data_IF_416430655560
#
_entry.id   IF_416430655560
#
_cell.length_a   1.000
_cell.length_b   1.000
_cell.length_c   1.000
_cell.angle_alpha   90.00
_cell.angle_beta   90.00
_cell.angle_gamma   90.00
#
_symmetry.space_group_name_H-M   'P 1'
#
loop_
_entity.id
_entity.type
_entity.pdbx_description
1 polymer ?
#
# COMPACT_ATOMS: atom_id res chain seq x y z
N UNK A 1 3.00 6.59 -32.89
CA UNK A 1 2.64 7.70 -32.73
C UNK A 1 2.08 7.71 -31.16
N UNK A 2 2.51 7.97 -29.59
CA UNK A 2 2.05 8.03 -28.46
C UNK A 2 0.99 8.77 -28.39
N UNK A 3 0.11 8.08 -27.70
CA UNK A 3 -1.22 8.79 -27.13
C UNK A 3 -1.52 8.36 -25.67
N UNK A 4 -2.39 8.91 -24.92
CA UNK A 4 -2.95 9.01 -23.55
C UNK A 4 -3.50 7.65 -23.58
N UNK A 5 -3.00 6.84 -22.84
CA UNK A 5 -3.79 5.49 -22.18
C UNK A 5 -2.70 4.58 -22.87
N UNK A 6 -1.55 5.11 -24.10
CA UNK A 6 -0.76 3.70 -24.13
C UNK A 6 0.19 3.54 -23.23
N UNK A 7 0.43 1.93 -23.26
CA UNK A 7 1.67 1.40 -22.11
C UNK A 7 2.67 1.25 -23.12
N UNK A 8 3.56 1.87 -22.28
CA UNK A 8 4.98 1.99 -22.22
C UNK A 8 6.05 1.51 -21.44
N UNK A 9 7.58 1.15 -21.94
CA UNK A 9 8.03 1.70 -21.44
C UNK A 9 9.28 2.33 -21.64
N UNK A 10 10.51 2.57 -20.79
CA UNK A 10 11.03 3.60 -20.72
C UNK A 10 12.86 2.70 -21.20
N UNK A 11 13.44 2.95 -22.39
CA UNK A 11 14.90 2.75 -22.50
C UNK A 11 15.98 3.18 -21.83
N UNK A 12 16.07 4.35 -21.77
CA UNK A 12 16.74 4.61 -20.38
C UNK A 12 17.06 3.94 -18.97
N UNK A 13 15.41 3.68 -18.77
CA UNK A 13 15.79 2.35 -17.58
C UNK A 13 15.69 0.95 -18.04
N UNK A 14 16.55 0.44 -19.21
CA UNK A 14 16.10 -0.76 -19.44
C UNK A 14 14.76 -1.29 -19.30
N UNK A 15 13.80 -0.81 -19.56
CA UNK A 15 12.67 -1.05 -19.84
C UNK A 15 12.18 -2.11 -18.71
N UNK A 16 12.17 -1.24 -17.37
CA UNK A 16 12.30 -1.97 -16.02
C UNK A 16 10.67 -1.99 -15.91
N UNK A 17 10.11 -0.98 -15.72
CA UNK A 17 8.59 -0.87 -15.17
C UNK A 17 7.66 -0.45 -16.51
N UNK A 18 6.63 -0.87 -16.49
CA UNK A 18 5.29 -0.87 -17.72
C UNK A 18 5.07 0.30 -16.68
N UNK A 19 4.65 1.37 -17.43
CA UNK A 19 3.58 2.56 -17.56
C UNK A 19 2.31 2.81 -18.65
N UNK A 20 1.81 3.84 -17.96
CA UNK A 20 0.37 4.14 -18.83
C UNK A 20 0.90 5.38 -19.20
N UNK A 21 0.31 5.77 -20.15
CA UNK A 21 0.65 7.75 -20.38
C UNK A 21 -0.66 8.48 -20.04
N UNK A 22 -0.28 9.02 -18.89
CA UNK A 22 -1.29 10.17 -18.20
C UNK A 22 -1.96 11.03 -19.31
N UNK A 23 -0.68 11.70 -19.70
CA UNK A 23 -0.73 13.22 -20.42
C UNK A 23 0.85 13.41 -20.85
N UNK A 24 0.51 14.46 -21.95
CA UNK A 24 1.34 14.45 -22.86
C UNK A 24 1.60 15.89 -23.15
N UNK A 25 2.69 16.85 -23.14
CA UNK A 25 2.85 17.84 -23.19
C UNK A 25 4.14 18.26 -23.84
N UNK A 26 4.16 19.04 -25.08
CA UNK A 26 5.08 19.03 -26.13
C UNK A 26 5.30 17.52 -26.52
N UNK A 27 7.19 17.44 -26.51
CA UNK A 27 7.77 16.04 -26.61
C UNK A 27 8.10 15.22 -25.08
N UNK A 28 7.13 15.67 -23.89
CA UNK A 28 7.51 14.95 -22.92
C UNK A 28 6.19 14.54 -22.29
N UNK A 29 6.34 13.14 -22.28
CA UNK A 29 4.98 11.87 -21.29
C UNK A 29 5.35 11.84 -20.33
N UNK A 30 3.94 12.90 -19.35
CA UNK A 30 3.87 11.88 -17.81
C UNK A 30 3.29 10.32 -17.74
N UNK A 31 3.87 9.98 -16.92
CA UNK A 31 3.56 8.70 -16.94
C UNK A 31 3.42 7.99 -15.52
N UNK A 32 2.82 7.01 -15.39
CA UNK A 32 1.98 6.31 -14.05
C UNK A 32 2.33 5.02 -14.26
N UNK A 33 3.59 4.51 -13.32
CA UNK A 33 3.31 2.96 -13.42
C UNK A 33 2.54 2.36 -13.00
N UNK A 34 2.40 1.27 -13.98
CA UNK A 34 1.25 0.58 -13.30
C UNK A 34 0.69 -0.34 -12.22
N UNK A 35 1.50 -1.48 -11.77
CA UNK A 35 2.11 -2.52 -11.00
C UNK A 35 2.91 -1.32 -9.79
N UNK A 36 3.55 -0.60 -9.94
CA UNK A 36 4.56 0.51 -9.42
C UNK A 36 4.13 1.66 -8.96
N UNK A 37 3.97 1.87 -7.61
CA UNK A 37 3.37 3.58 -7.26
C UNK A 37 4.34 4.65 -7.30
N UNK A 38 4.50 4.95 -8.85
CA UNK A 38 5.55 5.88 -9.53
C UNK A 38 4.88 6.35 -10.76
N UNK A 39 5.40 7.83 -10.48
CA UNK A 39 4.86 8.52 -11.29
C UNK A 39 6.29 9.09 -11.87
N UNK A 40 6.52 9.27 -13.41
CA UNK A 40 7.70 9.51 -13.71
C UNK A 40 7.08 10.36 -15.00
N UNK A 41 8.23 11.25 -15.82
CA UNK A 41 8.30 12.02 -17.36
C UNK A 41 9.25 11.31 -17.90
N UNK A 42 9.14 11.45 -19.45
CA UNK A 42 10.13 11.03 -20.43
C UNK A 42 10.01 11.75 -21.32
N UNK A 43 10.89 11.88 -22.26
CA UNK A 43 11.01 12.28 -23.81
C UNK A 43 10.02 11.33 -24.21
N UNK A 44 9.12 11.51 -25.68
CA UNK A 44 8.80 10.55 -26.33
C UNK A 44 10.01 9.64 -27.09
N UNK A 45 10.79 9.62 -27.67
CA UNK A 45 11.52 9.48 -27.59
C UNK A 45 12.34 7.69 -27.06
N UNK A 46 12.63 8.17 -25.77
CA UNK A 46 12.87 7.24 -24.88
C UNK A 46 11.63 6.12 -24.30
N UNK A 47 10.19 5.99 -24.65
CA UNK A 47 9.66 5.53 -24.93
C UNK A 47 9.46 4.42 -25.97
N UNK A 48 9.12 2.98 -25.22
CA UNK A 48 8.84 2.17 -26.12
C UNK A 48 7.56 1.58 -26.10
N UNK A 49 6.43 1.32 -26.58
CA UNK A 49 5.73 1.11 -26.79
C UNK A 49 5.24 -1.17 -26.12
N UNK A 50 4.66 -0.68 -25.21
CA UNK A 50 4.38 -2.16 -24.54
C UNK A 50 3.37 -2.69 -24.87
N UNK A 51 3.06 -3.81 -25.79
CA UNK A 51 2.24 -4.37 -26.56
C UNK A 51 1.67 -5.49 -25.20
N UNK A 52 0.77 -5.03 -24.14
CA UNK A 52 0.16 -5.76 -22.89
C UNK A 52 -0.87 -6.45 -22.98
N UNK A 53 -0.77 -7.87 -23.02
CA UNK A 53 -1.52 -8.45 -22.98
C UNK A 53 -1.91 -8.39 -20.72
N UNK A 54 -2.29 -7.21 -20.71
CA UNK A 54 -2.14 -6.42 -19.36
C UNK A 54 -3.44 -7.87 -18.69
N UNK A 55 -2.42 -8.50 -17.94
CA UNK A 55 -3.41 -10.04 -17.25
C UNK A 55 -4.01 -8.96 -16.04
N UNK A 56 -5.71 -9.05 -16.41
CA UNK A 56 -6.30 -7.48 -15.27
C UNK A 56 -6.81 -8.73 -14.52
N UNK A 57 -6.16 -10.03 -14.53
CA UNK A 57 -6.29 -11.29 -13.54
C UNK A 57 -5.13 -11.38 -12.57
N UNK A 58 -3.69 -10.58 -12.89
CA UNK A 58 -2.55 -10.86 -12.18
C UNK A 58 -3.06 -10.40 -10.56
N UNK A 59 -3.59 -9.63 -10.08
CA UNK A 59 -4.24 -8.88 -8.97
C UNK A 59 -5.25 -10.28 -8.33
N UNK A 60 -6.14 -10.53 -9.17
CA UNK A 60 -7.22 -11.07 -8.82
C UNK A 60 -6.41 -13.28 -8.26
N UNK A 61 -5.20 -13.12 -9.61
CA UNK A 61 -4.24 -14.39 -9.05
C UNK A 61 -3.72 -14.18 -7.65
N UNK A 62 -3.08 -13.00 -7.54
CA UNK A 62 -2.61 -12.70 -5.90
C UNK A 62 -3.27 -12.94 -4.84
N UNK A 63 -4.79 -12.06 -5.03
CA UNK A 63 -5.75 -12.80 -4.14
C UNK A 63 -5.88 -13.88 -3.63
N UNK A 64 -6.50 -15.01 -4.29
CA UNK A 64 -6.12 -16.24 -4.36
C UNK A 64 -4.95 -16.85 -3.92
N UNK A 65 -3.82 -16.82 -4.44
CA UNK A 65 -2.90 -17.02 -3.39
C UNK A 65 -2.45 -17.29 -2.35
N UNK A 66 -3.03 -15.83 -1.92
CA UNK A 66 -3.14 -15.22 -0.25
C UNK A 66 -4.23 -16.10 0.33
N UNK A 67 -5.49 -16.43 -0.41
CA UNK A 67 -6.57 -16.37 0.33
C UNK A 67 -6.31 -18.48 0.77
N UNK A 68 -5.80 -18.95 -0.77
CA UNK A 68 -5.59 -20.58 -0.59
C UNK A 68 -4.03 -20.85 0.31
N UNK A 69 -3.21 -19.70 0.82
CA UNK A 69 -2.46 -19.95 2.25
C UNK A 69 -3.15 -19.59 3.50
N UNK A 70 -4.69 -18.93 3.38
CA UNK A 70 -5.11 -18.96 4.63
C UNK A 70 -5.85 -20.28 4.77
N UNK A 71 -5.16 -21.25 5.84
CA UNK A 71 -6.20 -22.14 5.98
C UNK A 71 -7.29 -22.35 7.28
N UNK A 72 -8.22 -21.51 7.11
CA UNK A 72 -9.46 -21.41 7.80
C UNK A 72 -10.49 -22.52 8.11
N UNK A 73 -10.50 -23.00 9.15
CA UNK A 73 -11.36 -24.10 9.48
C UNK A 73 -13.11 -23.74 9.55
N UNK A 74 -14.21 -23.88 8.46
CA UNK A 74 -15.16 -22.93 8.51
C UNK A 74 -16.35 -24.06 8.92
N UNK A 75 -16.13 -25.48 9.40
CA UNK A 75 -17.32 -26.40 9.50
C UNK A 75 -17.75 -26.05 11.19
N UNK A 76 -17.27 -26.00 12.48
CA UNK A 76 -17.57 -25.51 13.59
C UNK A 76 -17.34 -24.04 14.00
N UNK A 77 -16.03 -22.94 13.59
CA UNK A 77 -16.00 -22.15 13.95
C UNK A 77 -17.21 -21.28 13.08
N UNK A 78 -17.04 -19.47 13.48
CA UNK A 78 -17.29 -18.16 12.44
C UNK A 78 -16.34 -17.34 12.85
N UNK A 79 -16.03 -16.65 12.12
CA UNK A 79 -15.18 -15.79 11.86
C UNK A 79 -15.46 -14.28 11.78
N UNK A 80 -14.86 -13.49 12.81
CA UNK A 80 -15.27 -11.98 11.82
C UNK A 80 -13.89 -10.91 12.09
N UNK A 81 -13.42 -11.30 10.57
CA UNK A 81 -12.33 -10.26 10.43
C UNK A 81 -12.14 -9.05 11.08
N UNK A 82 -11.28 -8.52 10.46
CA UNK A 82 -10.91 -6.60 10.93
C UNK A 82 -11.58 -5.78 9.90
N UNK A 83 -11.63 -4.43 10.32
CA UNK A 83 -12.66 -3.72 9.36
C UNK A 83 -10.93 -3.31 9.22
N UNK A 84 -10.93 -2.79 7.71
CA UNK A 84 -10.10 -2.33 7.08
C UNK A 84 -10.49 -0.39 6.54
N UNK A 85 -9.56 0.44 7.17
CA UNK A 85 -9.72 1.58 6.29
C UNK A 85 -8.53 2.27 5.27
N UNK A 86 -8.18 1.94 4.28
CA UNK A 86 -7.78 2.40 3.35
C UNK A 86 -7.83 3.83 2.68
N UNK A 87 -6.79 4.55 2.94
CA UNK A 87 -6.44 6.11 2.80
C UNK A 87 -5.47 6.08 1.85
N UNK A 88 -5.73 7.07 0.64
CA UNK A 88 -4.76 6.82 -0.95
C UNK A 88 -4.74 8.31 -1.34
N UNK A 89 -3.72 8.64 -1.30
CA UNK A 89 -3.31 10.07 -2.32
C UNK A 89 -3.74 9.06 -3.87
N UNK A 90 -3.43 8.17 -4.63
CA UNK A 90 -3.84 8.09 -5.61
C UNK A 90 -5.49 6.89 -5.94
N UNK A 91 -6.07 7.65 -6.94
CA UNK A 91 -7.54 7.16 -6.90
C UNK A 91 -7.23 5.53 -7.55
N UNK A 92 -6.40 5.38 -8.41
CA UNK A 92 -6.65 4.35 -8.90
C UNK A 92 -5.74 3.15 -8.58
N UNK A 93 -4.72 2.90 -7.61
CA UNK A 93 -4.55 2.75 -6.52
C UNK A 93 -5.23 2.11 -5.44
N UNK A 94 -5.68 2.92 -4.94
CA UNK A 94 -7.02 2.72 -4.36
C UNK A 94 -8.08 1.55 -4.63
N UNK A 95 -8.03 2.32 -5.81
CA UNK A 95 -9.17 1.22 -6.34
C UNK A 95 -8.47 -0.42 -6.44
N UNK A 96 -7.53 -0.78 -7.25
CA UNK A 96 -6.63 -1.95 -6.63
C UNK A 96 -7.25 -2.74 -5.67
N UNK A 97 -6.89 -1.83 -4.69
CA UNK A 97 -6.72 -2.25 -2.92
C UNK A 97 -7.67 -2.76 -2.92
N UNK A 98 -9.22 -1.64 -2.76
CA UNK A 98 -10.50 -2.00 -2.48
C UNK A 98 -11.12 -3.40 -3.07
N UNK A 99 -10.75 -3.18 -4.12
CA UNK A 99 -10.75 -4.72 -5.46
C UNK A 99 -10.67 -5.97 -5.30
N UNK A 100 -8.56 -5.95 -4.23
CA UNK A 100 -8.30 -6.69 -3.96
C UNK A 100 -8.67 -7.11 -2.49
N UNK A 101 -9.23 -6.63 -1.82
CA UNK A 101 -10.19 -6.54 -0.26
C UNK A 101 -11.37 -7.16 -0.49
N UNK A 102 -12.51 -6.80 -1.65
CA UNK A 102 -13.49 -7.82 -1.99
C UNK A 102 -12.89 -8.88 -2.57
N UNK A 103 -12.42 -9.07 -2.88
CA UNK A 103 -11.73 -10.33 -3.40
C UNK A 103 -11.08 -11.45 -2.47
N UNK A 104 -10.75 -10.99 -1.49
CA UNK A 104 -10.36 -11.49 -0.09
C UNK A 104 -11.58 -11.64 0.65
N UNK A 105 -12.88 -11.34 0.53
CA UNK A 105 -14.17 -11.02 1.19
C UNK A 105 -13.92 -10.27 2.94
N UNK A 106 -13.22 -9.19 2.68
CA UNK A 106 -13.41 -8.36 3.87
C UNK A 106 -14.01 -7.20 3.61
N UNK A 107 -14.06 -6.86 4.73
CA UNK A 107 -15.31 -5.03 4.96
C UNK A 107 -13.55 -3.93 5.05
N UNK A 108 -13.79 -3.11 3.72
CA UNK A 108 -13.35 -2.52 3.26
C UNK A 108 -13.51 -0.51 3.15
N UNK A 109 -12.91 0.10 3.14
CA UNK A 109 -13.41 1.49 2.97
C UNK A 109 -12.43 2.18 2.48
N UNK A 110 -12.94 3.02 1.18
CA UNK A 110 -11.78 3.36 0.61
C UNK A 110 -12.09 5.16 0.67
N UNK A 111 -11.08 6.11 0.88
CA UNK A 111 -10.96 6.98 0.52
C UNK A 111 -9.42 7.97 0.23
N UNK A 112 -9.74 8.83 -1.30
CA UNK A 112 -9.03 9.47 -1.56
C UNK A 112 -8.92 10.73 -1.23
N UNK A 113 -7.47 11.24 -0.88
CA UNK A 113 -7.23 12.53 -0.24
C UNK A 113 -5.74 12.80 -0.55
N UNK A 114 -5.67 13.78 -1.14
CA UNK A 114 -4.41 14.51 -1.22
C UNK A 114 -3.16 14.58 -0.19
N UNK A 115 -2.15 13.81 -0.46
CA UNK A 115 -0.99 13.93 1.04
C UNK A 115 -1.33 14.88 2.18
N UNK A 116 -1.52 15.95 1.07
CA UNK A 116 -1.14 17.23 2.57
C UNK A 116 -2.31 17.65 3.24
N UNK A 117 -3.69 16.64 3.05
CA UNK A 117 -5.02 16.58 3.90
C UNK A 117 -5.25 15.78 4.72
N UNK A 118 -4.37 14.34 4.20
CA UNK A 118 -4.09 13.31 5.25
C UNK A 118 -4.45 14.13 6.85
N UNK A 119 -3.67 14.46 7.49
CA UNK A 119 -3.25 14.73 8.92
C UNK A 119 -5.04 15.55 9.46
N UNK A 120 -5.27 16.26 8.68
CA UNK A 120 -6.87 17.04 8.71
C UNK A 120 -8.25 16.47 8.63
N UNK A 121 -7.70 15.37 8.03
CA UNK A 121 -8.95 14.50 7.67
C UNK A 121 -8.67 13.11 8.62
N UNK A 122 -7.78 12.72 9.36
CA UNK A 122 -7.60 11.27 9.56
C UNK A 122 -8.52 11.02 10.90
N UNK A 123 -8.89 12.11 11.34
CA UNK A 123 -9.44 11.70 12.75
C UNK A 123 -11.07 11.29 12.29
N UNK A 124 -11.84 12.25 11.31
CA UNK A 124 -13.00 12.50 10.55
C UNK A 124 -13.26 11.03 10.41
N UNK A 125 -12.38 10.66 9.00
CA UNK A 125 -12.44 9.40 8.64
C UNK A 125 -12.21 8.29 9.77
N UNK A 126 -11.71 7.76 10.74
CA UNK A 126 -11.45 7.12 11.86
C UNK A 126 -12.34 7.07 12.69
N UNK A 127 -12.87 8.22 13.11
CA UNK A 127 -14.82 8.30 13.73
C UNK A 127 -15.90 7.74 12.88
N UNK A 128 -15.81 8.00 11.32
CA UNK A 128 -16.80 7.62 10.62
C UNK A 128 -16.72 5.98 10.69
N UNK A 129 -15.75 5.94 10.13
CA UNK A 129 -15.76 3.92 9.98
C UNK A 129 -15.24 2.84 10.38
N UNK A 130 -14.38 3.25 12.21
CA UNK A 130 -14.32 2.77 13.23
C UNK A 130 -13.47 1.58 13.00
N UNK A 131 -12.59 1.60 12.05
CA UNK A 131 -11.71 0.44 11.84
C UNK A 131 -10.77 -0.64 12.57
N UNK A 132 -10.14 -1.53 12.37
CA UNK A 132 -9.45 -2.43 13.23
C UNK A 132 -7.63 -2.13 12.81
N UNK A 133 -7.76 -1.91 11.00
CA UNK A 133 -6.88 -1.49 10.49
C UNK A 133 -6.54 -0.17 9.61
N UNK A 134 -5.51 0.25 9.87
CA UNK A 134 -6.03 1.74 8.83
C UNK A 134 -4.52 1.87 8.30
N UNK A 135 -5.00 1.72 6.35
CA UNK A 135 -3.58 1.71 5.68
C UNK A 135 -3.74 3.47 5.39
N UNK A 136 -2.54 3.97 5.35
CA UNK A 136 -1.84 5.40 4.71
C UNK A 136 -1.18 5.28 4.13
N UNK A 137 -1.47 5.03 2.13
CA UNK A 137 -0.37 5.22 1.28
C UNK A 137 -0.84 6.47 -0.07
N UNK A 138 -0.02 6.48 -0.81
CA UNK A 138 0.11 8.10 -1.95
C UNK A 138 1.19 7.75 -2.51
N UNK A 139 2.05 8.63 -2.95
CA UNK A 139 2.91 8.91 -3.26
C UNK A 139 4.27 9.43 -2.84
N UNK A 140 5.51 9.24 -2.97
CA UNK A 140 6.65 9.91 -1.99
C UNK A 140 7.79 9.31 -2.81
N UNK A 141 8.60 10.20 -2.59
CA UNK A 141 9.93 9.59 -3.53
C UNK A 141 11.11 10.59 -2.65
N UNK A 142 12.41 9.91 -2.79
CA UNK A 142 13.50 10.06 -2.11
C UNK A 142 14.58 11.14 -2.98
N UNK A 143 14.98 12.75 -2.96
CA UNK A 143 16.04 13.13 -3.44
C UNK A 143 17.40 12.56 -3.87
N UNK A 144 17.30 12.36 -5.33
CA UNK A 144 18.58 11.68 -5.58
C UNK A 144 19.93 12.41 -4.61
N UNK A 145 20.89 11.43 -4.37
CA UNK A 145 22.34 12.29 -3.99
C UNK A 145 22.29 13.12 -2.80
N UNK A 146 20.72 12.90 -1.62
CA UNK A 146 19.97 13.74 -0.22
C UNK A 146 21.16 12.67 0.84
N UNK A 147 20.95 12.71 2.02
CA UNK A 147 20.95 12.34 3.16
C UNK A 147 19.62 11.85 3.45
N UNK A 148 19.66 9.64 3.52
CA UNK A 148 18.97 9.01 3.87
C UNK A 148 17.97 9.22 4.82
N UNK A 149 18.82 9.95 5.98
CA UNK A 149 17.82 10.04 7.54
C UNK A 149 17.40 11.25 7.66
N UNK A 150 17.83 12.43 6.57
CA UNK A 150 17.23 13.70 6.95
C UNK A 150 15.56 13.57 6.40
N UNK A 151 14.54 13.56 7.19
CA UNK A 151 12.64 13.97 6.26
C UNK A 151 12.65 14.53 5.32
N UNK A 152 13.46 15.80 5.09
CA UNK A 152 13.19 16.65 4.59
C UNK A 152 13.30 16.76 3.22
N UNK A 153 14.27 15.55 2.82
CA UNK A 153 14.94 14.86 1.60
C UNK A 153 13.69 13.94 0.99
N UNK A 154 12.48 13.89 1.48
CA UNK A 154 11.54 12.79 0.62
C UNK A 154 9.94 14.09 0.55
N UNK A 155 9.65 13.76 -0.45
CA UNK A 155 8.53 14.40 -1.12
C UNK A 155 7.03 14.87 -0.01
N UNK A 156 6.92 13.26 0.52
CA UNK A 156 5.51 13.19 1.21
C UNK A 156 5.86 12.76 2.44
N UNK A 157 6.73 11.59 2.77
CA UNK A 157 7.18 11.21 4.18
C UNK A 157 6.61 11.98 5.15
N UNK A 158 6.75 13.31 5.58
CA UNK A 158 6.41 14.30 6.38
C UNK A 158 5.08 14.40 6.92
N UNK A 159 4.05 14.01 5.79
CA UNK A 159 3.06 14.32 5.49
C UNK A 159 1.95 12.96 6.12
N UNK A 160 2.49 11.74 5.94
CA UNK A 160 2.53 10.58 6.46
C UNK A 160 2.81 10.35 7.88
N UNK A 161 3.77 10.91 8.01
CA UNK A 161 4.30 10.61 9.72
C UNK A 161 3.59 11.61 10.03
N UNK A 162 3.03 13.21 9.97
CA UNK A 162 2.27 13.73 10.70
C UNK A 162 0.86 12.78 10.47
N UNK A 163 0.02 12.15 9.86
CA UNK A 163 -1.07 11.75 9.88
C UNK A 163 -0.93 10.28 10.78
N UNK A 164 0.64 9.55 10.49
CA UNK A 164 0.40 8.80 11.89
C UNK A 164 0.22 9.07 12.88
N UNK A 165 0.93 9.84 13.53
CA UNK A 165 0.96 10.82 15.05
C UNK A 165 -0.16 11.58 15.35
N UNK A 166 -1.04 11.59 14.11
CA UNK A 166 -2.88 12.04 14.57
C UNK A 166 -4.09 10.82 14.46
N UNK A 167 -3.73 9.84 14.01
CA UNK A 167 -4.38 8.45 13.82
C UNK A 167 -3.58 7.74 15.72
N UNK A 168 -2.62 8.09 16.27
CA UNK A 168 -2.28 7.82 17.47
C UNK A 168 -2.73 8.59 18.42
N UNK A 169 -2.83 9.61 18.12
CA UNK A 169 -3.72 10.45 18.99
C UNK A 169 -5.12 10.14 19.62
N UNK A 170 -5.70 9.74 18.24
CA UNK A 170 -7.11 9.10 18.21
C UNK A 170 -7.13 7.09 19.05
N UNK A 171 -6.28 6.80 18.93
CA UNK A 171 -6.11 5.27 19.19
C UNK A 171 -4.72 5.03 19.55
N UNK A 172 -3.85 5.21 20.95
CA UNK A 172 -2.84 5.15 21.39
C UNK A 172 -2.06 3.69 21.68
N UNK A 173 -3.34 3.05 21.44
CA UNK A 173 -2.51 1.28 21.34
C UNK A 173 -2.09 0.62 20.19
N UNK A 174 -1.08 0.56 19.75
CA UNK A 174 -0.97 -0.02 18.76
C UNK A 174 -1.67 -1.62 18.17
N UNK A 175 -2.05 -2.24 19.31
CA UNK A 175 -2.67 -3.82 19.40
C UNK A 175 -4.53 -3.41 18.61
N UNK A 176 -4.80 -2.42 19.00
CA UNK A 176 -6.37 -1.75 18.41
C UNK A 176 -6.14 -1.38 17.58
N UNK A 177 -5.42 -0.53 16.81
CA UNK A 177 -5.71 0.33 15.17
C UNK A 177 -3.87 -0.33 15.15
N UNK A 178 -4.17 -0.85 13.98
CA UNK A 178 -3.33 -1.50 13.49
C UNK A 178 -3.16 -0.84 12.35
N UNK A 179 -1.41 0.57 12.35
CA UNK A 179 -1.54 1.36 11.35
C UNK A 179 -0.55 0.60 10.30
N UNK A 180 -0.72 0.38 8.75
CA UNK A 180 0.18 0.35 8.08
C UNK A 180 0.21 1.75 6.95
N UNK A 181 1.39 2.16 6.74
CA UNK A 181 2.02 3.42 6.46
C UNK A 181 3.25 3.41 5.10
N UNK A 182 2.96 5.02 4.31
CA UNK A 182 3.75 5.08 3.48
C UNK A 182 3.64 4.57 2.00
N UNK A 183 4.85 4.73 1.11
CA UNK A 183 4.53 4.51 -0.58
C UNK A 183 6.37 4.72 -1.13
N UNK A 184 6.37 4.21 -2.07
CA UNK A 184 7.49 4.04 -2.66
C UNK A 184 8.70 5.26 -2.01
N UNK A 185 9.94 4.41 -1.75
CA UNK A 185 11.05 5.29 -1.14
C UNK A 185 10.91 6.34 0.14
N UNK A 186 9.43 5.84 0.78
CA UNK A 186 9.49 6.68 1.87
C UNK A 186 10.23 6.74 3.27
N UNK A 187 10.69 7.35 4.38
CA UNK A 187 11.38 7.47 5.13
C UNK A 187 10.69 6.53 6.37
N UNK A 188 11.07 5.22 6.19
CA UNK A 188 10.57 3.95 6.73
C UNK A 188 11.01 4.23 8.39
N UNK A 189 11.87 4.57 8.80
CA UNK A 189 11.96 4.74 10.35
C UNK A 189 11.27 5.46 11.50
N UNK A 190 11.23 6.66 10.41
CA UNK A 190 10.70 7.83 10.85
C UNK A 190 8.77 7.78 10.98
N UNK A 191 8.30 6.74 10.19
CA UNK A 191 6.84 6.07 10.50
C UNK A 191 6.85 5.16 11.43
N UNK A 192 7.70 4.52 11.45
CA UNK A 192 7.93 3.01 12.78
C UNK A 192 7.86 4.05 14.14
N UNK A 193 9.00 5.19 13.91
CA UNK A 193 9.02 5.65 15.73
C UNK A 193 7.80 7.28 15.25
N UNK A 194 6.85 7.19 14.13
CA UNK A 194 5.56 8.10 14.81
C UNK A 194 4.82 6.80 15.13
N UNK A 195 4.75 5.67 15.14
CA UNK A 195 3.78 4.55 15.69
C UNK A 195 3.17 3.85 14.39
N UNK A 196 3.43 3.54 13.71
CA UNK A 196 3.09 2.84 12.30
C UNK A 196 3.30 1.33 12.75
N UNK A 197 2.42 0.50 12.77
CA UNK A 197 2.99 -0.89 12.99
C UNK A 197 3.98 -1.79 12.11
N UNK A 198 3.26 -1.18 10.65
CA UNK A 198 4.08 -1.69 9.67
C UNK A 198 4.11 0.00 8.30
N UNK A 199 5.53 0.19 7.71
CA UNK A 199 5.84 1.20 7.04
C UNK A 199 6.52 0.44 6.25
N UNK A 200 6.66 1.63 4.41
CA UNK A 200 6.99 0.80 3.39
C UNK A 200 8.42 1.10 2.90
N UNK A 201 9.53 0.79 2.41
CA UNK A 201 10.21 1.03 1.54
C UNK A 201 11.33 1.43 2.64
N UNK A 202 11.95 0.13 3.64
CA UNK A 202 12.76 0.12 4.60
C UNK A 202 14.15 0.70 3.25
N UNK A 203 14.11 -0.28 2.24
CA UNK A 203 15.74 0.12 1.46
C UNK A 203 15.67 1.23 0.42
N UNK A 204 14.24 2.28 0.77
CA UNK A 204 13.96 3.21 -0.23
C UNK A 204 13.82 2.41 -1.77
N UNK A 205 13.50 1.75 -1.80
CA UNK A 205 12.94 1.34 -3.63
C UNK A 205 11.40 1.20 -3.36
N UNK A 206 10.80 1.57 -4.55
CA UNK A 206 9.85 1.49 -5.54
C UNK A 206 8.82 -0.50 -5.08
N UNK A 207 7.67 -0.07 -4.46
CA UNK A 207 6.76 -0.91 -4.08
C UNK A 207 5.53 -0.90 -4.63
N UNK A 208 4.88 -2.42 -4.72
CA UNK A 208 3.77 -2.59 -5.50
C UNK A 208 2.37 -1.70 -5.25
N UNK A 209 1.50 -1.71 -5.89
CA UNK A 209 0.42 -1.27 -5.36
C UNK A 209 -0.40 -1.78 -4.21
N UNK A 210 -0.49 -3.48 -4.25
CA UNK A 210 -0.65 -3.99 -3.27
C UNK A 210 0.32 -4.77 -2.26
N UNK A 211 1.52 -3.95 -1.93
CA UNK A 211 2.05 -4.68 -1.05
C UNK A 211 1.39 -4.27 0.34
N UNK A 212 0.91 -3.33 0.11
CA UNK A 212 0.32 -2.66 1.68
C UNK A 212 -1.16 -3.73 1.94
N UNK A 213 -2.14 -3.87 1.09
CA UNK A 213 -2.94 -4.76 0.91
C UNK A 213 -2.94 -5.70 1.21
N UNK A 214 -1.50 -6.77 0.80
CA UNK A 214 -1.22 -7.74 1.03
C UNK A 214 -1.30 -8.03 2.49
N UNK A 215 -0.61 -7.12 3.52
CA UNK A 215 -0.24 -6.70 4.55
C UNK A 215 -1.52 -6.59 5.65
N UNK A 216 -2.78 -5.38 4.86
CA UNK A 216 -3.74 -5.47 5.68
C UNK A 216 -4.69 -6.58 5.62
N UNK A 217 -5.01 -7.68 5.04
CA UNK A 217 -5.20 -8.71 4.49
C UNK A 217 -5.20 -9.57 5.27
N UNK A 218 -3.88 -9.99 5.65
CA UNK A 218 -3.10 -10.89 6.34
C UNK A 218 -3.52 -10.97 7.61
N UNK A 219 -3.31 -9.30 8.34
CA UNK A 219 -3.40 -9.02 9.69
C UNK A 219 -4.86 -9.14 9.62
N UNK A 220 -5.66 -8.45 8.97
CA UNK A 220 -7.30 -8.49 8.86
C UNK A 220 -7.82 -10.28 9.38
N UNK A 221 -7.47 -11.31 9.17
CA UNK A 221 -7.46 -12.80 8.73
C UNK A 221 -6.60 -13.77 10.06
N UNK A 222 -5.67 -12.86 10.47
CA UNK A 222 -5.39 -13.82 11.48
C UNK A 222 -6.08 -13.29 12.58
N UNK A 223 -5.54 -14.11 13.72
CA UNK A 223 -6.56 -14.22 14.98
C UNK A 223 -5.66 -13.42 16.21
N UNK A 224 -6.82 -12.77 16.81
CA UNK A 224 -6.43 -11.56 17.11
C UNK A 224 -5.37 -11.77 18.44
N UNK A 225 -5.63 -13.27 19.20
CA UNK A 225 -4.44 -13.82 20.27
C UNK A 225 -3.10 -14.48 19.59
N UNK A 226 -3.29 -14.42 18.08
CA UNK A 226 -2.13 -14.64 17.60
C UNK A 226 -1.15 -13.60 16.61
N UNK A 227 0.25 -14.18 17.32
CA UNK A 227 1.08 -13.41 16.59
C UNK A 227 1.67 -13.31 15.35
N UNK A 228 2.04 -12.36 14.36
CA UNK A 228 1.97 -12.75 12.46
C UNK A 228 3.59 -12.85 12.83
N UNK A 229 3.79 -14.02 12.38
CA UNK A 229 5.25 -14.62 11.27
C UNK A 229 5.52 -13.23 10.50
N UNK A 230 6.23 -12.07 10.78
CA UNK A 230 6.50 -11.19 10.16
C UNK A 230 7.10 -11.57 8.65
N UNK A 231 8.26 -12.30 8.84
CA UNK A 231 9.50 -13.38 7.66
C UNK A 231 8.41 -13.65 6.79
N UNK A 232 7.43 -14.65 6.88
CA UNK A 232 6.29 -14.94 5.85
C UNK A 232 5.49 -14.51 5.82
N UNK A 233 5.25 -13.41 6.09
CA UNK A 233 4.18 -12.36 5.84
C UNK A 233 4.85 -11.65 4.71
N UNK A 234 6.05 -10.54 4.99
CA UNK A 234 6.86 -9.83 3.95
C UNK A 234 6.82 -10.92 2.99
N UNK A 235 7.26 -11.73 2.73
CA UNK A 235 7.36 -12.72 1.81
C UNK A 235 6.60 -12.91 1.22
N UNK A 236 5.51 -12.88 1.23
CA UNK A 236 3.82 -12.64 0.32
C UNK A 236 4.00 -11.29 -0.38
N UNK A 237 4.31 -10.36 0.15
CA UNK A 237 4.69 -9.19 -0.67
C UNK A 237 5.67 -9.16 -1.95
N UNK A 238 5.03 -8.35 -2.86
CA UNK A 238 6.02 -8.43 -4.22
C UNK A 238 7.57 -7.89 -4.02
N UNK A 239 7.63 -6.63 -3.09
CA UNK A 239 9.65 -6.66 -2.93
C UNK A 239 9.78 -7.12 -1.43
N UNK A 240 9.15 -7.91 -0.74
CA UNK A 240 9.59 -8.55 0.04
C UNK A 240 9.73 -7.51 1.50
N UNK A 241 11.04 -8.04 2.48
CA UNK A 241 11.55 -7.15 3.11
C UNK A 241 12.06 -5.77 3.03
N UNK A 242 12.80 -5.64 1.55
CA UNK A 242 13.08 -4.58 0.92
C UNK A 242 11.97 -3.57 0.60
N UNK A 243 10.65 -3.50 0.33
CA UNK A 243 9.49 -2.93 0.21
C UNK A 243 8.80 -2.63 1.26
N UNK A 244 8.55 -3.37 2.16
CA UNK A 244 8.06 -3.85 3.57
C UNK A 244 8.78 -4.03 4.49
N UNK A 245 8.27 -3.22 6.03
CA UNK A 245 8.74 -3.66 7.45
C UNK A 245 8.08 -3.38 8.51
N UNK A 246 7.90 -3.97 9.55
CA UNK A 246 7.36 -3.55 10.58
C UNK A 246 7.76 -3.97 12.08
N UNK A 247 6.90 -3.76 13.14
CA UNK A 247 7.46 -4.30 14.36
C UNK A 247 6.44 -5.64 14.75
N UNK A 248 6.57 -6.39 15.51
CA UNK A 248 5.89 -7.76 15.80
C UNK A 248 4.08 -7.60 16.30
N UNK A 249 3.58 -7.66 15.78
CA UNK A 249 2.07 -7.73 15.49
C UNK A 249 1.34 -8.85 15.88
N UNK A 250 0.16 -8.40 16.54
CA UNK A 250 -0.81 -9.64 16.64
C UNK A 250 -2.06 -9.72 15.31
N UNK A 251 -2.65 -11.01 15.08
CA UNK A 251 -3.53 -10.42 14.04
C UNK A 251 -4.50 -9.58 15.01
N UNK A 252 -5.80 -9.67 14.19
CA UNK A 252 -6.88 -8.90 14.57
C UNK A 252 -8.29 -9.51 14.58
N UNK A 253 -8.65 -10.78 14.01
CA UNK A 253 -9.52 -11.63 13.45
C UNK A 253 -10.02 -12.48 14.79
N UNK A 254 -11.26 -12.01 15.29
CA UNK A 254 -11.99 -12.57 16.15
C UNK A 254 -12.63 -14.16 15.72
N UNK A 255 -11.69 -14.84 16.38
CA UNK A 255 -12.94 -16.61 16.42
C UNK A 255 -14.04 -17.01 16.84
N UNK A 256 -14.98 -17.42 16.82
CA UNK A 256 -16.66 -17.29 17.57
C UNK A 256 -16.74 -18.67 17.06
N UNK A 257 -17.18 -19.57 18.17
CA UNK A 257 -18.37 -20.86 18.32
C UNK A 257 -19.51 -20.47 18.89
N UNK A 258 -20.59 -21.65 18.07
CA UNK A 258 -20.69 -22.49 17.66
C UNK A 258 -21.13 -21.45 16.34
N UNK A 259 -20.92 -22.23 14.82
CA UNK A 259 -21.41 -21.62 14.08
C UNK A 259 -22.75 -22.03 13.92
#
# INVERSE_FOLDING_TARGET
>A
MFKIGDFVTRNSYNNDILFTIIDIKDDIAYLKGIDVRLYADSSLDDLEEADVDYDTNKDRNDAKKIKDMLNLDRSEYFYLPGKILHIDGDKDYLRRCIDFYKDMHLEAYGVNLDEDDFSKEITSCLEKYNPDILVITGHDSFKKNKDKSDLANYQNSLNFVKATMKAREYERNQDKLIIIAGACQSFYEDLIKAGANFASSPKRINIHALDPAIIASTVALSPKNKEIDLISLLSKTHYGSNGMGGIITNGVMYVGYPR
#
